data_IF_704331599326
#
_entry.id   IF_704331599326
#
_cell.length_a   1.000
_cell.length_b   1.000
_cell.length_c   1.000
_cell.angle_alpha   90.00
_cell.angle_beta   90.00
_cell.angle_gamma   90.00
#
_symmetry.space_group_name_H-M   'P 1'
#
loop_
_entity.id
_entity.type
_entity.pdbx_description
1 polymer ?
#
# COMPACT_ATOMS: atom_id res chain seq x y z
N UNK A 1 -24.09 -10.11 13.22
CA UNK A 1 -23.68 -9.08 12.71
C UNK A 1 -24.31 -8.77 10.96
N UNK A 2 -24.42 -8.27 10.13
CA UNK A 2 -24.35 -7.97 8.43
C UNK A 2 -23.19 -7.08 8.38
N UNK A 3 -22.69 -7.60 7.66
CA UNK A 3 -21.08 -6.33 6.79
C UNK A 3 -21.97 -5.77 5.97
N UNK A 4 -21.75 -4.91 4.91
CA UNK A 4 -22.08 -4.40 3.73
C UNK A 4 -21.10 -4.86 2.72
N UNK A 5 -21.43 -5.83 1.77
CA UNK A 5 -20.62 -6.03 0.58
C UNK A 5 -20.26 -5.07 -0.07
N UNK A 6 -18.98 -5.13 -0.51
CA UNK A 6 -17.86 -3.65 -1.06
C UNK A 6 -18.12 -4.30 -2.57
N UNK A 7 -18.62 -3.16 -3.33
CA UNK A 7 -19.38 -3.52 -4.96
C UNK A 7 -18.51 -2.82 -5.76
N UNK A 8 -17.21 -2.24 -5.30
CA UNK A 8 -15.79 -1.74 -6.08
C UNK A 8 -15.82 -0.39 -6.66
N UNK A 9 -17.43 0.21 -6.44
CA UNK A 9 -17.97 1.52 -6.62
C UNK A 9 -17.35 2.83 -5.93
N UNK A 10 -16.81 2.68 -4.83
CA UNK A 10 -16.21 3.98 -4.30
C UNK A 10 -14.88 3.96 -3.83
N UNK A 11 -14.14 4.94 -3.72
CA UNK A 11 -12.52 4.20 -3.01
C UNK A 11 -13.27 4.97 -1.71
N UNK A 12 -12.89 3.79 -0.96
CA UNK A 12 -12.83 3.70 0.67
C UNK A 12 -11.53 4.82 1.14
N UNK A 13 -12.03 5.62 2.12
CA UNK A 13 -10.67 5.99 3.37
C UNK A 13 -10.25 4.90 4.10
N UNK A 14 -9.46 4.79 4.87
CA UNK A 14 -8.66 3.66 5.97
C UNK A 14 -9.61 3.52 7.10
N UNK A 15 -10.55 4.45 7.58
CA UNK A 15 -11.51 4.26 8.63
C UNK A 15 -12.81 3.48 7.91
N UNK A 16 -12.81 3.81 6.84
CA UNK A 16 -14.10 2.47 6.04
C UNK A 16 -13.51 1.63 6.24
N UNK A 17 -11.98 1.02 5.57
CA UNK A 17 -11.63 0.02 5.30
C UNK A 17 -11.54 -0.66 6.40
N UNK A 18 -10.99 -0.26 7.57
CA UNK A 18 -10.54 -0.82 9.09
C UNK A 18 -11.95 -1.54 9.49
N UNK A 19 -12.88 -0.45 9.28
CA UNK A 19 -14.48 -0.66 9.58
C UNK A 19 -15.32 -1.97 9.18
N UNK A 20 -15.24 -1.96 7.61
CA UNK A 20 -15.34 -2.90 6.66
C UNK A 20 -14.56 -4.25 7.54
N UNK A 21 -13.53 -4.87 6.91
CA UNK A 21 -12.73 -5.40 7.49
C UNK A 21 -12.88 -6.00 8.85
N UNK A 22 -13.29 -5.55 10.02
CA UNK A 22 -13.78 -5.62 11.15
C UNK A 22 -14.84 -6.55 11.30
N UNK A 23 -16.02 -5.66 10.58
CA UNK A 23 -17.87 -5.98 9.99
C UNK A 23 -17.85 -7.35 9.62
N UNK A 24 -16.75 -7.60 8.70
CA UNK A 24 -16.52 -8.88 7.38
C UNK A 24 -16.29 -9.84 8.97
N UNK A 25 -15.42 -9.97 9.52
CA UNK A 25 -14.81 -10.54 10.34
C UNK A 25 -16.13 -11.24 11.84
N UNK A 26 -16.45 -10.31 11.91
CA UNK A 26 -17.60 -10.67 13.06
C UNK A 26 -18.47 -10.83 12.09
N UNK A 27 -18.94 -10.74 11.40
CA UNK A 27 -20.37 -11.47 10.50
C UNK A 27 -19.72 -13.03 9.99
N UNK A 28 -18.57 -13.20 9.68
CA UNK A 28 -18.61 -14.55 8.90
C UNK A 28 -17.57 -15.55 10.01
N UNK A 29 -17.13 -15.72 11.41
CA UNK A 29 -16.31 -16.30 12.49
C UNK A 29 -15.77 -17.42 11.86
N UNK A 30 -16.25 -18.00 11.27
CA UNK A 30 -16.30 -19.52 11.01
C UNK A 30 -15.66 -19.41 9.46
N UNK A 31 -15.31 -18.39 8.74
CA UNK A 31 -14.58 -18.61 6.85
C UNK A 31 -13.79 -17.37 7.40
N UNK A 32 -13.70 -16.40 8.30
CA UNK A 32 -12.91 -15.20 8.36
C UNK A 32 -12.25 -14.84 9.61
N UNK A 33 -10.88 -14.83 9.80
CA UNK A 33 -9.96 -13.97 11.25
C UNK A 33 -9.89 -13.09 10.77
N UNK A 34 -9.31 -12.04 11.45
CA UNK A 34 -8.94 -10.60 11.71
C UNK A 34 -7.76 -10.59 12.49
N UNK A 35 -6.16 -10.09 11.76
CA UNK A 35 -4.96 -10.26 12.40
C UNK A 35 -4.97 -9.06 12.28
N UNK A 36 -4.63 -8.22 13.47
CA UNK A 36 -3.79 -6.57 13.25
C UNK A 36 -2.48 -7.39 13.13
N UNK A 37 -1.81 -7.26 12.27
CA UNK A 37 0.44 -7.20 12.20
C UNK A 37 0.84 -5.92 13.32
N UNK A 38 0.40 -5.38 13.71
CA UNK A 38 1.35 -4.16 14.66
C UNK A 38 0.66 -2.75 13.95
N UNK A 39 1.25 -1.73 14.50
CA UNK A 39 0.73 0.09 13.77
C UNK A 39 1.92 0.14 12.95
N UNK A 40 1.12 1.30 12.10
CA UNK A 40 2.49 1.68 11.27
C UNK A 40 2.69 3.10 12.60
N UNK A 41 3.96 3.79 11.68
CA UNK A 41 4.44 4.78 12.51
C UNK A 41 3.35 5.96 12.84
N UNK A 42 2.01 6.10 12.30
CA UNK A 42 1.09 6.89 12.57
C UNK A 42 0.37 6.36 13.32
N UNK A 43 0.65 4.94 13.63
CA UNK A 43 -0.17 4.51 14.95
C UNK A 43 -1.69 3.80 13.97
N UNK A 44 -1.87 3.67 12.90
CA UNK A 44 -2.56 2.76 12.38
C UNK A 44 -2.52 1.42 12.10
N UNK A 45 -3.58 0.56 12.31
CA UNK A 45 -3.59 -0.48 12.70
C UNK A 45 -3.22 -1.40 10.86
N UNK A 46 -2.23 -1.94 11.23
CA UNK A 46 -2.18 -2.86 9.49
C UNK A 46 -3.32 -3.90 9.73
N UNK A 47 -4.04 -4.23 8.85
CA UNK A 47 -4.54 -5.86 9.74
C UNK A 47 -4.74 -6.38 8.41
N UNK A 48 -4.63 -8.01 8.56
CA UNK A 48 -4.80 -9.14 7.59
C UNK A 48 -6.19 -9.56 7.64
N UNK A 49 -6.46 -10.44 6.77
CA UNK A 49 -7.84 -11.04 6.59
C UNK A 49 -7.53 -12.52 6.59
N UNK A 50 -7.72 -13.41 7.00
CA UNK A 50 -7.53 -14.62 6.72
C UNK A 50 -8.82 -15.28 6.55
N UNK A 51 -8.72 -15.88 4.99
CA UNK A 51 -10.10 -16.57 4.84
C UNK A 51 -10.04 -17.89 4.57
N UNK A 52 -10.64 -18.91 4.78
CA UNK A 52 -10.88 -20.30 5.20
C UNK A 52 -11.55 -20.99 6.01
N UNK A 53 -11.78 -22.20 6.73
CA UNK A 53 -12.51 -22.58 7.09
C UNK A 53 -12.01 -22.94 8.37
N UNK A 54 -12.12 -21.86 9.23
CA UNK A 54 -11.83 -21.83 10.73
C UNK A 54 -12.53 -22.73 11.90
N UNK A 55 -11.69 -23.68 11.82
CA UNK A 55 -11.10 -24.93 12.86
C UNK A 55 -10.07 -25.08 13.04
N UNK A 56 -8.84 -24.04 13.19
CA UNK A 56 -7.79 -24.29 14.12
C UNK A 56 -6.76 -24.27 13.08
N UNK A 57 -7.34 -24.79 12.01
CA UNK A 57 -6.00 -25.04 11.12
C UNK A 57 -5.62 -24.07 9.93
N UNK A 58 -5.87 -23.03 9.95
CA UNK A 58 -6.36 -22.00 8.65
C UNK A 58 -4.24 -21.81 8.96
N UNK A 59 -3.26 -21.56 9.24
CA UNK A 59 -2.30 -21.16 9.05
C UNK A 59 -1.38 -22.43 9.10
N UNK A 60 -1.46 -23.56 9.06
CA UNK A 60 -0.82 -25.39 8.55
C UNK A 60 -1.35 -25.28 6.65
N UNK A 61 -2.28 -25.12 6.25
CA UNK A 61 -2.97 -24.92 5.04
C UNK A 61 -2.21 -24.29 4.02
N UNK A 62 -1.98 -24.98 2.47
CA UNK A 62 -1.24 -24.00 1.92
C UNK A 62 -1.77 -22.76 1.56
N UNK A 63 -1.20 -22.06 1.48
CA UNK A 63 -1.84 -20.45 1.26
C UNK A 63 -1.40 -19.89 0.30
N UNK A 64 -2.82 -19.02 -0.29
CA UNK A 64 -2.64 -18.33 -0.85
C UNK A 64 -2.42 -16.20 -0.77
N UNK A 65 -1.64 -15.34 -0.82
CA UNK A 65 -1.52 -14.44 -0.38
C UNK A 65 -1.87 -13.29 -1.56
N UNK A 66 -2.76 -11.97 -0.89
CA UNK A 66 -2.90 -11.04 -1.77
C UNK A 66 -2.64 -10.06 -0.83
N UNK A 67 -2.03 -9.06 -1.27
CA UNK A 67 -1.86 -7.12 -1.06
C UNK A 67 -2.36 -6.26 -1.65
N UNK A 68 -2.62 -5.05 -1.02
CA UNK A 68 -2.74 -4.04 -1.86
C UNK A 68 -2.12 -2.61 -1.16
N UNK A 69 -2.37 -1.67 -1.57
CA UNK A 69 -1.23 -0.47 -1.10
C UNK A 69 -0.03 -0.67 -1.03
N UNK A 70 0.63 -1.23 -1.52
CA UNK A 70 2.17 -1.53 -0.97
C UNK A 70 2.85 -0.12 -1.21
N UNK A 71 2.43 0.53 -2.74
CA UNK A 71 2.41 2.12 -2.81
C UNK A 71 0.99 3.20 -2.19
N UNK A 72 1.26 3.92 -1.62
CA UNK A 72 -0.06 4.65 -0.93
C UNK A 72 -1.06 5.40 -1.89
N UNK A 73 -0.21 5.66 -3.03
CA UNK A 73 -1.19 6.38 -4.45
C UNK A 73 -1.62 5.55 -5.39
N UNK A 74 -1.59 4.49 -4.73
CA UNK A 74 -2.23 3.22 -6.09
C UNK A 74 -3.55 2.30 -5.30
N UNK A 75 -4.46 3.60 -5.49
CA UNK A 75 -5.47 3.06 -4.52
C UNK A 75 -6.23 2.13 -5.00
N UNK A 76 -6.41 1.89 -6.84
CA UNK A 76 -7.25 0.47 -7.11
C UNK A 76 -7.01 -0.37 -6.74
N UNK A 77 -5.46 -0.72 -6.36
CA UNK A 77 -4.88 -2.03 -5.78
C UNK A 77 -5.36 -2.16 -4.41
N UNK A 78 -5.50 -1.60 -3.48
CA UNK A 78 -6.44 -2.01 -2.15
C UNK A 78 -7.88 -1.85 -2.52
N UNK A 79 -8.54 -1.43 -3.12
CA UNK A 79 -10.06 -1.50 -3.53
C UNK A 79 -9.92 -2.78 -4.12
N UNK A 80 -9.71 -3.31 -4.83
CA UNK A 80 -9.67 -4.52 -5.47
C UNK A 80 -9.22 -5.64 -4.79
N UNK A 81 -8.42 -5.64 -3.91
CA UNK A 81 -7.97 -6.30 -2.85
C UNK A 81 -9.31 -6.54 -1.98
N UNK A 82 -10.00 -5.74 -1.72
CA UNK A 82 -11.31 -5.72 -0.89
C UNK A 82 -12.95 -6.26 -1.81
N UNK A 83 -12.76 -6.00 -2.98
CA UNK A 83 -13.85 -6.39 -3.64
C UNK A 83 -13.54 -7.92 -4.10
N UNK A 84 -11.71 -8.24 -4.46
CA UNK A 84 -11.57 -9.65 -4.15
C UNK A 84 -12.27 -10.61 -3.40
N UNK A 85 -11.78 -10.08 -1.47
CA UNK A 85 -12.96 -10.56 -0.50
C UNK A 85 -14.17 -10.95 -0.58
N UNK A 86 -14.74 -9.65 -0.98
CA UNK A 86 -16.47 -9.22 -0.78
C UNK A 86 -16.62 -10.37 -1.88
N UNK A 87 -16.44 -10.67 -2.93
CA UNK A 87 -16.62 -11.61 -3.80
C UNK A 87 -15.92 -13.17 -3.52
N UNK A 88 -15.84 -13.27 -2.99
CA UNK A 88 -15.45 -14.66 -1.91
C UNK A 88 -15.95 -14.88 -1.07
N UNK A 89 -16.68 -14.04 -0.49
CA UNK A 89 -17.52 -14.02 0.76
C UNK A 89 -18.75 -14.69 -0.25
N UNK A 90 -19.59 -14.02 -0.75
CA UNK A 90 -20.34 -14.13 -1.77
C UNK A 90 -20.67 -15.47 -1.73
N UNK A 91 -19.37 -15.89 -2.89
CA UNK A 91 -19.39 -17.30 -3.15
C UNK A 91 -19.64 -18.24 -2.11
N UNK A 92 -19.04 -18.33 -0.93
CA UNK A 92 -19.35 -18.76 0.20
C UNK A 92 -20.80 -18.60 0.58
N UNK A 93 -21.35 -17.38 0.81
CA UNK A 93 -22.78 -16.88 1.08
C UNK A 93 -23.65 -18.27 0.39
N UNK A 94 -23.48 -17.84 -0.79
CA UNK A 94 -24.33 -18.56 -2.39
C UNK A 94 -24.22 -20.20 -2.20
N UNK A 95 -23.35 -20.80 -1.02
CA UNK A 95 -23.06 -22.12 -1.12
C UNK A 95 -22.00 -22.47 -2.47
N UNK A 96 -21.40 -22.17 -3.37
CA UNK A 96 -20.00 -22.68 -3.67
C UNK A 96 -19.69 -23.71 -3.50
N UNK A 97 -19.89 -24.94 -3.75
CA UNK A 97 -19.61 -26.20 -3.11
C UNK A 97 -17.99 -26.68 -3.63
N UNK A 98 -17.61 -25.94 -4.50
CA UNK A 98 -16.34 -26.32 -5.23
C UNK A 98 -14.90 -25.32 -4.17
N UNK A 99 -15.89 -24.23 -4.31
CA UNK A 99 -14.67 -23.03 -3.43
C UNK A 99 -15.19 -23.05 -2.36
N UNK A 100 -15.76 -23.35 -1.23
CA UNK A 100 -16.21 -23.92 0.28
C UNK A 100 -15.12 -25.23 0.55
N UNK A 101 -15.45 -25.82 -0.89
CA UNK A 101 -14.21 -27.22 -0.04
C UNK A 101 -13.18 -27.34 -0.19
N UNK A 102 -12.46 -26.08 -1.21
CA UNK A 102 -11.42 -25.84 -1.65
C UNK A 102 -10.58 -25.01 -0.28
N UNK A 103 -11.37 -24.06 0.39
CA UNK A 103 -11.48 -23.20 1.42
C UNK A 103 -11.10 -24.65 2.91
N UNK A 104 -11.45 -25.17 2.96
CA UNK A 104 -11.38 -26.20 3.63
C UNK A 104 -10.03 -27.20 3.53
N UNK A 105 -9.50 -27.06 2.63
CA UNK A 105 -7.57 -27.78 2.30
C UNK A 105 -6.70 -26.97 2.14
N UNK A 106 -7.34 -25.20 1.39
CA UNK A 106 -6.71 -23.90 1.50
C UNK A 106 -6.60 -22.98 2.18
N UNK A 107 -5.84 -22.22 2.66
CA UNK A 107 -6.52 -20.60 3.28
C UNK A 107 -6.00 -19.33 2.28
N UNK A 108 -6.72 -18.15 2.22
CA UNK A 108 -6.62 -17.47 1.25
C UNK A 108 -6.57 -16.14 2.14
N UNK A 109 -4.81 -15.85 2.72
CA UNK A 109 -4.49 -14.13 3.34
C UNK A 109 -4.45 -12.96 2.64
N UNK A 110 -5.15 -11.74 3.29
CA UNK A 110 -5.31 -10.74 2.53
C UNK A 110 -5.01 -9.47 3.46
N UNK A 111 -4.04 -9.13 2.96
CA UNK A 111 -3.07 -7.60 3.32
C UNK A 111 -3.81 -6.46 2.58
N UNK A 112 -5.43 -5.68 3.28
CA UNK A 112 -5.76 -4.74 1.99
C UNK A 112 -4.98 -3.81 1.86
N UNK A 113 -4.48 -2.95 2.69
CA UNK A 113 -3.03 -1.65 2.67
C UNK A 113 -2.27 -2.20 3.62
N UNK A 114 -1.09 -2.38 2.85
CA UNK A 114 0.35 -2.61 3.52
C UNK A 114 0.88 -1.30 4.25
N UNK A 115 0.67 0.36 3.70
CA UNK A 115 0.76 1.33 4.15
C UNK A 115 -0.39 2.63 4.14
N UNK A 116 -1.36 2.11 5.24
CA UNK A 116 -2.29 2.68 6.03
C UNK A 116 -2.16 4.11 5.99
N UNK A 117 -1.66 4.75 6.48
CA UNK A 117 -0.57 6.16 7.09
C UNK A 117 -0.66 6.91 5.82
N UNK A 118 0.03 6.12 4.92
CA UNK A 118 0.27 6.69 3.19
C UNK A 118 -0.87 6.89 2.52
N UNK A 119 -1.67 5.98 2.23
CA UNK A 119 -2.81 5.96 1.34
C UNK A 119 -3.66 6.80 2.21
N UNK A 120 -3.89 6.79 3.49
CA UNK A 120 -4.71 8.09 4.30
C UNK A 120 -4.38 9.43 4.00
N UNK A 121 -2.76 9.86 4.43
CA UNK A 121 -2.15 11.26 3.35
C UNK A 121 -2.96 11.32 1.96
N UNK A 122 -2.69 10.30 1.46
CA UNK A 122 -2.77 10.45 -0.39
C UNK A 122 -4.32 10.88 -0.08
N UNK A 123 -5.58 9.65 0.05
CA UNK A 123 -7.18 10.27 -0.02
C UNK A 123 -6.84 11.76 0.58
N UNK A 124 -6.08 12.47 1.88
CA UNK A 124 -6.81 13.57 2.15
C UNK A 124 -6.02 14.64 0.81
N UNK A 125 -5.44 14.45 0.01
CA UNK A 125 -4.53 15.18 -1.21
C UNK A 125 -3.27 16.10 -0.82
N UNK A 126 -2.70 15.12 0.25
CA UNK A 126 -1.24 15.55 0.74
C UNK A 126 -0.25 15.56 -0.60
N UNK A 127 0.43 16.68 -0.41
CA UNK A 127 1.59 16.15 -1.24
C UNK A 127 2.05 14.52 -2.04
N UNK A 128 2.54 14.49 -3.28
CA UNK A 128 2.42 12.94 -4.06
C UNK A 128 3.34 12.33 -3.15
N UNK A 129 2.96 11.07 -3.02
CA UNK A 129 3.77 10.03 -1.89
C UNK A 129 3.48 8.83 -2.72
N UNK A 130 4.93 8.23 -3.18
CA UNK A 130 4.77 6.42 -3.30
C UNK A 130 4.81 5.81 -2.00
N UNK A 131 5.62 6.31 -0.80
CA UNK A 131 5.67 5.64 -0.13
C UNK A 131 4.99 5.27 1.26
N UNK A 132 5.62 5.07 2.78
CA UNK A 132 4.85 5.53 3.92
C UNK A 132 5.34 6.75 4.53
N UNK A 133 5.02 7.65 4.83
CA UNK A 133 5.20 9.23 5.96
C UNK A 133 6.59 9.48 6.48
N UNK A 134 7.35 8.72 6.13
CA UNK A 134 9.18 9.06 5.89
C UNK A 134 9.65 10.20 6.38
N UNK A 135 9.90 11.34 7.37
CA UNK A 135 10.66 12.35 7.25
C UNK A 135 11.71 12.42 6.64
N UNK A 136 12.19 13.35 5.40
CA UNK A 136 13.12 13.28 5.05
C UNK A 136 14.45 13.05 5.79
N UNK A 137 15.09 12.29 5.24
CA UNK A 137 16.87 12.28 5.93
C UNK A 137 17.20 13.52 6.18
N UNK A 138 17.53 13.88 7.14
CA UNK A 138 18.38 15.16 7.93
C UNK A 138 19.43 15.28 6.87
N UNK A 139 19.44 16.41 5.90
CA UNK A 139 20.86 16.70 5.18
C UNK A 139 22.01 16.19 6.06
N UNK A 140 22.66 15.10 5.88
CA UNK A 140 24.12 15.22 6.26
C UNK A 140 25.00 16.39 5.93
N UNK A 141 25.40 17.13 7.15
CA UNK A 141 26.11 18.37 6.42
C UNK A 141 27.56 17.89 5.85
N UNK A 142 27.27 18.85 4.19
CA UNK A 142 28.66 18.24 3.60
C UNK A 142 29.65 19.02 4.62
N UNK A 143 30.85 18.07 4.78
CA UNK A 143 31.82 19.15 5.69
C UNK A 143 32.15 19.94 4.73
N UNK A 144 32.56 20.70 5.09
CA UNK A 144 33.13 22.48 5.04
C UNK A 144 33.86 22.40 3.89
N UNK A 145 33.90 22.20 2.35
CA UNK A 145 34.67 22.63 1.73
C UNK A 145 36.15 23.58 2.28
N UNK A 146 37.16 22.80 2.45
CA UNK A 146 38.22 23.50 2.71
C UNK A 146 38.48 24.85 1.31
N UNK A 147 38.79 25.79 1.64
CA UNK A 147 39.06 26.78 0.37
C UNK A 147 39.93 26.69 -0.19
N UNK A 148 39.28 26.36 -1.94
CA UNK A 148 40.92 26.01 -2.72
C UNK A 148 41.28 27.55 -3.11
N UNK A 149 42.67 28.16 -2.96
CA UNK A 149 43.25 29.20 -2.77
C UNK A 149 43.50 28.87 -4.56
N UNK A 150 42.95 30.10 -5.23
CA UNK A 150 42.51 30.11 -6.84
C UNK A 150 43.72 30.88 -6.58
N UNK A 151 45.35 30.56 -7.56
CA UNK A 151 45.85 31.52 -8.18
C UNK A 151 45.60 31.69 -9.94
N UNK A 152 45.23 32.74 -9.83
CA UNK A 152 44.62 33.30 -11.11
C UNK A 152 46.12 33.23 -11.57
N UNK A 153 46.26 32.49 -13.31
CA UNK A 153 46.91 32.73 -14.58
C UNK A 153 46.47 33.48 -15.05
N UNK A 154 46.92 34.28 -15.87
CA UNK A 154 46.57 35.68 -16.65
C UNK A 154 46.33 34.86 -18.66
N UNK A 155 45.57 34.85 -19.15
CA UNK A 155 46.07 34.19 -20.77
C UNK A 155 46.60 35.06 -21.41
N UNK A 156 47.18 34.32 -22.70
CA UNK A 156 48.30 35.20 -23.55
C UNK A 156 47.51 35.76 -24.63
N UNK A 157 47.96 36.76 -24.75
CA UNK A 157 47.34 37.84 -25.62
C UNK A 157 47.31 37.35 -27.51
N UNK A 158 46.42 37.76 -28.01
CA UNK A 158 46.37 38.12 -29.69
C UNK A 158 45.25 36.62 -30.39
N UNK A 159 44.82 37.13 -31.07
CA UNK A 159 44.65 37.19 -32.32
C UNK A 159 43.52 37.74 -32.88
N UNK A 160 43.13 38.69 -33.93
CA UNK A 160 42.19 39.96 -33.96
C UNK A 160 41.86 38.74 -35.39
N UNK A 161 40.22 39.17 -35.52
CA UNK A 161 39.73 39.93 -36.50
C UNK A 161 39.51 39.12 -37.84
N UNK A 162 38.01 38.44 -37.96
CA UNK A 162 37.72 38.26 -39.45
C UNK A 162 36.23 38.21 -39.63
N UNK A 163 35.44 39.28 -39.96
CA UNK A 163 34.00 39.36 -40.09
C UNK A 163 33.98 38.69 -41.40
N UNK A 164 32.54 38.20 -41.57
CA UNK A 164 31.82 38.14 -42.79
C UNK A 164 30.33 38.18 -42.53
N UNK A 165 29.34 39.16 -42.35
CA UNK A 165 28.40 39.22 -43.63
C UNK A 165 27.04 37.79 -44.09
N UNK A 166 26.22 38.38 -43.50
CA UNK A 166 25.26 37.06 -43.98
C UNK A 166 24.87 36.71 -45.45
N UNK A 167 23.58 37.01 -45.59
CA UNK A 167 22.35 37.08 -44.96
C UNK A 167 21.62 35.74 -44.31
#
# INVERSE_FOLDING_TARGET
MAYERYLGDAYLNDAEIQAWCRALAQARPGWVTLTELGPTRGGRPILLLTLGKNDGHQDARPGFWLDGGTHAAEWTGVMAALYAVSQWIQRIDEGDANFILWLTQHTITVLPNVSPDGYEAMIRGEPYLRSTLRPPKTARRAPASTPATSTVTAPPAGCAGVTRRGP
#
